data_IF_549149342325
#
_entry.id   IF_549149342325
#
_cell.length_a   1.000
_cell.length_b   1.000
_cell.length_c   1.000
_cell.angle_alpha   90.00
_cell.angle_beta   90.00
_cell.angle_gamma   90.00
#
_symmetry.space_group_name_H-M   'P 1'
#
loop_
_entity.id
_entity.type
_entity.pdbx_description
1 polymer ?
#
# COMPACT_ATOMS: atom_id res chain seq x y z
N UNK A 1 -13.48 -4.44 -10.90
CA UNK A 1 -12.66 -3.06 -11.52
C UNK A 1 -12.65 -3.35 -13.08
N UNK A 2 -12.19 -1.68 -13.67
CA UNK A 2 -12.26 -1.79 -15.08
C UNK A 2 -11.04 -0.74 -15.59
N UNK A 3 -10.56 -1.24 -16.60
CA UNK A 3 -9.62 -0.31 -16.94
C UNK A 3 -10.37 1.16 -17.28
N UNK A 4 -9.62 2.03 -17.11
CA UNK A 4 -10.15 3.53 -16.64
C UNK A 4 -10.51 3.72 -17.73
N UNK A 5 -11.71 4.28 -18.51
CA UNK A 5 -12.43 4.98 -19.60
C UNK A 5 -11.40 6.50 -19.93
N UNK A 6 -10.33 6.11 -21.27
CA UNK A 6 -9.41 7.16 -21.50
C UNK A 6 -10.58 8.34 -21.97
N UNK A 7 -11.80 8.36 -22.46
CA UNK A 7 -12.21 9.21 -23.15
C UNK A 7 -12.97 10.26 -22.37
N UNK A 8 -12.92 9.88 -21.17
CA UNK A 8 -13.24 10.47 -19.32
C UNK A 8 -11.63 10.84 -18.97
N UNK A 9 -11.17 10.41 -18.94
CA UNK A 9 -9.61 10.16 -18.39
C UNK A 9 -8.73 10.29 -19.59
N UNK A 10 -8.55 11.17 -20.03
CA UNK A 10 -7.29 11.76 -21.06
C UNK A 10 -5.98 11.58 -19.67
N UNK A 11 -4.93 11.59 -20.60
CA UNK A 11 -3.50 11.45 -20.22
C UNK A 11 -3.26 12.36 -18.87
N UNK A 12 -3.53 13.63 -19.58
CA UNK A 12 -3.40 15.29 -18.47
C UNK A 12 -3.85 15.18 -17.08
N UNK A 13 -5.61 14.51 -17.18
CA UNK A 13 -5.75 14.15 -15.83
C UNK A 13 -5.49 12.92 -15.34
N UNK A 14 -4.79 11.68 -15.68
CA UNK A 14 -4.30 10.68 -14.58
C UNK A 14 -2.83 11.70 -14.33
N UNK A 15 -2.27 12.01 -15.15
CA UNK A 15 -1.09 12.76 -14.64
C UNK A 15 -1.39 13.70 -13.65
N UNK A 16 -2.13 14.34 -13.74
CA UNK A 16 -2.52 15.64 -12.59
C UNK A 16 -3.52 14.45 -10.92
N UNK A 17 -3.94 13.66 -11.08
CA UNK A 17 -4.30 12.45 -10.12
C UNK A 17 -2.75 11.98 -9.73
N UNK A 18 -2.41 11.54 -10.43
CA UNK A 18 -1.27 11.07 -9.80
C UNK A 18 -0.45 12.09 -9.24
N UNK A 19 -0.12 13.39 -9.86
CA UNK A 19 0.49 14.28 -8.91
C UNK A 19 0.29 14.31 -7.91
N UNK A 20 -0.65 14.27 -6.69
CA UNK A 20 -1.79 14.04 -5.54
C UNK A 20 -1.01 13.43 -4.82
N UNK A 21 -0.27 12.41 -5.43
CA UNK A 21 0.27 11.23 -4.29
C UNK A 21 1.92 12.11 -4.33
N UNK A 22 2.48 12.12 -3.39
CA UNK A 22 4.22 12.62 -2.69
C UNK A 22 4.65 11.88 -4.08
N UNK A 23 5.21 10.34 -4.12
CA UNK A 23 5.64 9.11 -4.26
C UNK A 23 5.47 9.94 -6.29
N UNK A 24 4.07 9.93 -7.07
CA UNK A 24 4.39 9.81 -7.79
C UNK A 24 4.86 11.41 -8.42
N UNK A 25 4.69 12.59 -7.70
CA UNK A 25 5.10 14.00 -7.90
C UNK A 25 6.60 14.07 -7.59
N UNK A 26 7.26 13.59 -6.78
CA UNK A 26 8.44 13.24 -6.33
C UNK A 26 9.26 13.11 -8.00
N UNK A 27 9.00 11.53 -8.30
CA UNK A 27 9.20 10.98 -9.69
C UNK A 27 9.21 11.96 -10.86
N UNK A 28 7.76 12.46 -10.55
CA UNK A 28 7.78 13.40 -12.06
C UNK A 28 8.43 14.55 -12.36
N UNK A 29 8.56 15.38 -10.58
CA UNK A 29 9.92 16.18 -10.64
C UNK A 29 11.58 16.22 -10.99
N UNK A 30 11.36 15.07 -10.84
CA UNK A 30 13.08 14.36 -11.27
C UNK A 30 13.38 13.76 -12.52
N UNK A 31 12.14 13.60 -13.44
CA UNK A 31 12.94 12.72 -14.56
C UNK A 31 11.75 12.07 -15.20
N UNK A 32 11.12 12.94 -16.31
CA UNK A 32 9.63 12.85 -17.06
C UNK A 32 10.29 11.24 -17.66
N UNK A 33 10.96 10.95 -17.78
CA UNK A 33 11.30 9.76 -18.35
C UNK A 33 11.24 8.43 -17.61
N UNK A 34 11.62 8.53 -15.94
CA UNK A 34 10.86 7.46 -15.07
C UNK A 34 9.40 7.52 -14.82
N UNK A 35 9.13 8.69 -15.01
CA UNK A 35 7.68 8.61 -14.58
C UNK A 35 7.09 7.80 -15.73
N UNK A 36 7.26 8.53 -17.21
CA UNK A 36 6.76 7.31 -18.29
C UNK A 36 6.74 6.24 -17.86
N UNK A 37 7.77 5.46 -17.06
CA UNK A 37 7.97 4.19 -16.94
C UNK A 37 7.10 3.55 -15.77
N UNK A 38 6.85 4.46 -14.70
CA UNK A 38 5.95 4.11 -13.87
C UNK A 38 4.50 4.20 -14.08
N UNK A 39 3.81 5.11 -15.47
CA UNK A 39 2.92 4.68 -15.59
C UNK A 39 2.79 3.86 -16.48
N UNK A 40 3.58 2.94 -17.17
CA UNK A 40 3.72 1.66 -18.51
C UNK A 40 3.29 1.02 -16.94
N UNK A 41 3.95 0.73 -16.13
CA UNK A 41 3.98 -0.25 -15.24
C UNK A 41 2.74 -0.52 -13.98
N UNK A 42 2.24 0.95 -14.19
CA UNK A 42 0.75 0.94 -13.76
C UNK A 42 -0.71 0.79 -14.32
N UNK A 43 -1.37 0.09 -13.42
CA UNK A 43 -2.90 0.14 -13.98
C UNK A 43 -3.38 1.08 -13.51
N UNK A 44 -3.95 1.58 -14.43
CA UNK A 44 -5.23 3.05 -13.73
C UNK A 44 -6.52 2.15 -14.21
N UNK A 45 -7.38 1.74 -12.83
CA UNK A 45 -8.36 1.45 -13.10
C UNK A 45 -10.06 1.96 -12.11
N UNK A 46 -10.84 1.55 -12.56
CA UNK A 46 -12.11 2.56 -12.00
C UNK A 46 -13.13 1.30 -11.65
N UNK A 47 -13.63 1.84 -10.64
CA UNK A 47 -13.93 0.98 -9.64
C UNK A 47 -15.97 1.45 -8.69
N UNK A 48 -16.91 0.68 -9.42
CA UNK A 48 -18.54 1.35 -8.74
C UNK A 48 -18.65 1.53 -7.71
N UNK A 49 -19.52 2.39 -6.92
CA UNK A 49 -20.06 2.03 -5.53
C UNK A 49 -20.33 0.76 -5.39
N UNK A 50 -19.81 0.39 -4.07
CA UNK A 50 -19.86 -1.46 -2.96
C UNK A 50 -18.64 -2.48 -4.28
N UNK A 51 -18.31 -1.90 -5.20
CA UNK A 51 -17.34 -2.83 -6.24
C UNK A 51 -16.51 -3.10 -5.04
N UNK A 52 -15.85 -4.87 -5.27
CA UNK A 52 -14.64 -4.49 -4.23
C UNK A 52 -13.51 -4.17 -5.34
N UNK A 53 -12.33 -3.92 -4.20
CA UNK A 53 -11.04 -3.35 -5.37
C UNK A 53 -10.28 -4.68 -4.61
N UNK A 54 -9.89 -4.86 -3.67
CA UNK A 54 -9.29 -5.90 -2.86
C UNK A 54 -10.44 -6.94 -2.07
N UNK A 55 -9.82 -8.22 -2.55
CA UNK A 55 -10.79 -8.98 -2.03
C UNK A 55 -9.91 -9.95 -1.03
N UNK A 56 -10.90 -10.37 0.41
CA UNK A 56 -10.15 -11.17 1.64
C UNK A 56 -9.61 -12.61 0.76
N UNK A 57 -8.20 -13.11 1.18
CA UNK A 57 -7.84 -14.40 0.87
C UNK A 57 -7.22 -14.29 -0.89
N UNK A 58 -7.42 -12.92 -1.41
CA UNK A 58 -6.85 -13.10 -2.69
C UNK A 58 -5.13 -13.01 -2.94
N UNK A 59 -4.63 -13.40 -3.50
CA UNK A 59 -3.03 -13.34 -3.34
C UNK A 59 -2.41 -13.04 -4.63
N UNK A 60 -2.40 -11.81 -4.94
CA UNK A 60 -1.51 -10.55 -5.84
C UNK A 60 -0.54 -9.82 -5.37
N UNK A 61 0.38 -9.31 -6.11
CA UNK A 61 1.81 -8.74 -6.00
C UNK A 61 1.23 -7.32 -6.28
N UNK A 62 0.31 -5.87 -5.61
CA UNK A 62 -0.03 -5.10 -5.76
C UNK A 62 0.26 -4.75 -4.79
N UNK A 63 0.61 -2.92 -5.33
CA UNK A 63 0.58 -2.36 -4.44
C UNK A 63 -0.72 -0.90 -4.88
N UNK A 64 -1.54 -0.50 -4.26
CA UNK A 64 -2.52 0.32 -4.43
C UNK A 64 -2.68 1.64 -3.78
N UNK A 65 -3.25 2.93 -4.64
CA UNK A 65 -3.17 4.49 -4.46
C UNK A 65 -4.77 4.49 -4.71
N UNK A 66 -5.63 4.97 -3.88
CA UNK A 66 -6.99 5.72 -4.49
C UNK A 66 -6.30 6.91 -4.62
N UNK A 67 -6.80 7.14 -6.05
CA UNK A 67 -6.54 8.83 -6.68
C UNK A 67 -7.84 9.73 -6.38
N UNK A 68 -9.43 9.07 -6.37
CA UNK A 68 -10.57 9.38 -6.65
C UNK A 68 -11.07 8.47 -5.60
N UNK A 69 -12.54 9.48 -5.22
CA UNK A 69 -13.14 8.35 -4.09
C UNK A 69 -13.01 8.08 -2.86
N UNK A 70 -13.43 7.14 -2.10
CA UNK A 70 -13.48 6.99 -0.48
C UNK A 70 -13.18 5.21 -0.95
N UNK A 71 -12.71 4.24 -0.07
CA UNK A 71 -12.74 2.86 0.10
C UNK A 71 -13.09 2.95 1.57
N UNK A 72 -13.52 1.72 2.02
CA UNK A 72 -13.89 0.62 2.91
C UNK A 72 -13.18 -0.10 3.44
N UNK A 73 -12.58 -0.71 4.30
CA UNK A 73 -11.80 -1.59 4.68
C UNK A 73 -12.62 -2.53 5.00
N UNK A 74 -13.11 -3.76 4.94
CA UNK A 74 -13.82 -4.51 6.04
C UNK A 74 -13.27 -5.88 5.98
N UNK A 75 -13.59 -6.11 7.66
CA UNK A 75 -13.86 -6.99 8.50
C UNK A 75 -15.03 -8.25 8.36
N UNK A 76 -14.24 -9.68 8.45
CA UNK A 76 -15.28 -10.22 7.83
C UNK A 76 -16.01 -10.50 6.85
N UNK A 77 -16.73 -11.40 6.68
CA UNK A 77 -17.25 -12.07 5.19
C UNK A 77 -18.67 -12.39 4.99
N UNK A 78 -19.09 -11.99 4.13
CA UNK A 78 -20.68 -11.58 3.97
C UNK A 78 -21.42 -10.66 4.39
N UNK A 79 -22.61 -10.48 5.51
CA UNK A 79 -23.51 -9.94 5.45
C UNK A 79 -23.31 -8.86 6.91
N UNK A 80 -22.45 -9.48 7.50
CA UNK A 80 -22.08 -9.37 8.80
C UNK A 80 -20.82 -8.53 8.73
N UNK A 81 -20.10 -8.24 7.74
CA UNK A 81 -19.26 -7.34 7.43
C UNK A 81 -19.06 -6.07 7.96
N UNK A 82 -18.18 -5.49 8.99
CA UNK A 82 -18.14 -4.52 9.65
C UNK A 82 -17.04 -3.46 8.64
N UNK A 83 -17.04 -2.57 8.97
CA UNK A 83 -16.47 -0.91 8.28
C UNK A 83 -15.14 -1.24 9.47
N UNK A 84 -13.71 -1.14 9.44
CA UNK A 84 -13.23 -1.14 10.01
C UNK A 84 -12.39 0.03 9.78
N UNK A 85 -12.32 0.81 8.62
CA UNK A 85 -11.61 1.85 8.57
C UNK A 85 -11.89 2.34 6.92
N UNK A 86 -11.51 3.73 6.49
CA UNK A 86 -11.70 4.11 5.77
C UNK A 86 -10.33 4.93 5.03
N UNK A 87 -10.31 4.73 3.46
CA UNK A 87 -9.36 4.71 2.84
C UNK A 87 -9.55 6.51 1.64
N UNK A 88 -8.95 7.28 1.78
CA UNK A 88 -8.97 8.79 1.36
C UNK A 88 -8.09 9.22 0.25
N UNK A 89 -8.48 9.81 -0.62
CA UNK A 89 -7.12 10.20 -2.24
C UNK A 89 -6.07 10.32 -1.68
N UNK A 90 -5.31 9.98 -2.14
CA UNK A 90 -3.95 9.92 -1.65
C UNK A 90 -3.14 8.84 -0.89
N UNK A 91 -3.75 8.29 -0.11
CA UNK A 91 -3.52 7.03 0.48
C UNK A 91 -2.87 5.95 -0.68
N UNK A 92 -2.11 5.16 0.21
CA UNK A 92 -1.58 3.86 -0.79
C UNK A 92 -2.07 3.11 0.51
N UNK A 93 -2.27 1.84 0.01
CA UNK A 93 -3.06 0.70 0.69
C UNK A 93 -2.71 -0.94 -0.24
N UNK A 94 -2.37 -2.12 0.33
CA UNK A 94 -2.19 -3.22 0.49
C UNK A 94 -0.58 -3.69 0.66
N UNK A 95 -0.03 -2.65 1.06
CA UNK A 95 1.32 -3.20 1.08
C UNK A 95 2.05 -4.29 2.04
N UNK A 96 0.77 -4.77 2.80
CA UNK A 96 1.31 -5.89 3.73
C UNK A 96 1.90 -6.96 3.03
N UNK A 97 0.16 -7.80 2.57
CA UNK A 97 0.57 -9.03 1.82
C UNK A 97 0.84 -8.88 0.69
N UNK A 98 1.66 -7.87 -0.14
CA UNK A 98 1.99 -7.65 -1.60
C UNK A 98 3.84 -7.53 -0.95
N UNK A 99 4.47 -6.87 0.05
CA UNK A 99 5.62 -7.40 0.72
C UNK A 99 5.62 -8.95 1.59
N UNK A 100 4.78 -9.12 2.37
CA UNK A 100 5.11 -10.54 2.39
C UNK A 100 4.71 -12.02 1.91
N UNK A 101 4.34 -11.69 0.91
CA UNK A 101 4.16 -12.61 -0.26
C UNK A 101 2.73 -13.24 0.30
N UNK A 102 1.78 -12.63 1.43
CA UNK A 102 0.34 -13.94 2.20
C UNK A 102 -0.91 -13.15 1.12
N UNK A 103 -1.67 -14.27 1.20
CA UNK A 103 -3.13 -13.40 1.09
C UNK A 103 -3.34 -12.05 1.70
N UNK A 104 -4.46 -11.66 1.07
CA UNK A 104 -5.13 -10.07 1.76
C UNK A 104 -5.69 -10.31 3.08
N UNK A 105 -5.55 -9.65 4.22
CA UNK A 105 -5.75 -10.04 5.26
C UNK A 105 -7.57 -9.09 5.25
N UNK A 106 -7.95 -8.55 4.62
CA UNK A 106 -8.89 -7.76 4.15
C UNK A 106 -9.73 -7.36 3.09
N UNK A 107 -10.94 -7.35 3.33
CA UNK A 107 -11.57 -6.72 1.56
C UNK A 107 -11.57 -4.97 1.96
N UNK A 108 -11.34 -4.63 0.35
CA UNK A 108 -11.60 -3.23 0.82
C UNK A 108 -12.67 -3.09 -0.98
N UNK A 109 -13.38 -2.29 -0.30
CA UNK A 109 -14.62 -1.54 -1.47
C UNK A 109 -14.63 -0.34 -1.35
N UNK A 110 -15.27 -0.11 -2.77
CA UNK A 110 -15.73 1.36 -2.93
C UNK A 110 -17.30 1.75 -1.57
N UNK A 111 -16.87 2.91 -1.45
CA UNK A 111 -17.66 3.28 -0.18
C UNK A 111 -19.22 3.18 -0.81
N UNK A 112 -20.12 3.04 -0.37
CA UNK A 112 -21.55 3.33 -1.04
C UNK A 112 -21.50 4.92 -1.08
N UNK A 113 -21.01 6.32 -0.38
CA UNK A 113 -21.36 7.11 -0.09
C UNK A 113 -20.66 8.07 -1.58
N UNK A 114 -19.38 7.17 -2.29
CA UNK A 114 -19.13 7.95 -3.33
C UNK A 114 -19.45 7.04 -4.46
N UNK A 115 -19.70 7.84 -6.07
CA UNK A 115 -20.30 7.33 -7.05
C UNK A 115 -19.46 6.02 -7.35
N UNK A 116 -17.70 6.23 -7.78
CA UNK A 116 -17.21 5.70 -8.33
C UNK A 116 -15.28 6.29 -7.19
N UNK A 117 -14.89 5.01 -7.41
CA UNK A 117 -13.29 5.23 -7.55
C UNK A 117 -12.30 4.92 -8.33
N UNK A 118 -11.40 5.82 -8.28
CA UNK A 118 -10.49 5.59 -9.67
C UNK A 118 -9.03 5.19 -8.37
N UNK A 119 -8.30 3.88 -8.72
CA UNK A 119 -7.12 3.79 -8.00
C UNK A 119 -6.35 3.60 -9.39
N UNK A 120 -5.07 3.78 -8.85
CA UNK A 120 -3.70 3.07 -9.39
C UNK A 120 -3.30 1.95 -8.67
N UNK A 121 -2.74 1.23 -9.66
CA UNK A 121 -1.81 -0.12 -8.78
C UNK A 121 -0.51 -0.11 -9.75
N UNK A 122 0.22 -0.89 -8.99
CA UNK A 122 1.48 -1.02 -9.52
C UNK A 122 2.31 -2.47 -9.14
N UNK A 123 2.33 -3.64 -9.66
CA UNK A 123 2.87 -4.69 -9.41
C UNK A 123 4.74 -4.65 -8.88
N UNK A 124 4.68 -4.87 -7.28
CA UNK A 124 5.95 -4.76 -7.01
C UNK A 124 7.18 -5.97 -7.11
N UNK A 125 6.34 -6.68 -8.33
CA UNK A 125 7.45 -7.47 -9.22
C UNK A 125 8.43 -6.43 -9.86
N UNK A 126 8.47 -5.31 -10.09
CA UNK A 126 8.98 -3.88 -10.77
C UNK A 126 10.16 -3.31 -9.95
N UNK A 127 9.63 -3.73 -8.65
CA UNK A 127 10.34 -3.46 -7.14
C UNK A 127 11.36 -3.94 -6.90
N UNK A 128 10.78 -5.38 -6.35
CA UNK A 128 11.77 -5.91 -5.67
C UNK A 128 13.22 -6.63 -5.69
N UNK A 129 13.14 -6.57 -7.68
CA UNK A 129 15.01 -6.83 -7.70
C UNK A 129 15.61 -5.64 -7.27
N UNK A 130 15.78 -5.41 -6.36
CA UNK A 130 16.87 -3.96 -5.76
C UNK A 130 18.47 -4.42 -6.37
N UNK A 131 18.70 -4.54 -7.23
CA UNK A 131 20.60 -4.71 -8.08
C UNK A 131 20.27 -4.15 -9.45
N UNK A 132 18.93 -4.61 -10.04
CA UNK A 132 18.75 -3.97 -11.53
C UNK A 132 17.97 -2.60 -11.65
N UNK A 133 18.64 -1.83 -12.44
CA UNK A 133 18.28 -0.13 -12.27
C UNK A 133 18.14 -0.02 -14.18
N UNK A 134 18.56 -1.06 -14.74
CA UNK A 134 17.64 -0.35 -16.22
C UNK A 134 16.63 0.22 -16.74
N UNK A 135 14.98 -0.57 -16.58
CA UNK A 135 13.95 0.24 -16.50
C UNK A 135 13.92 0.99 -15.49
N UNK A 136 13.47 0.71 -13.86
CA UNK A 136 13.62 1.66 -13.21
C UNK A 136 14.92 2.26 -12.22
N UNK A 137 15.16 3.45 -12.20
CA UNK A 137 16.31 3.81 -11.81
C UNK A 137 16.51 3.54 -10.32
N UNK A 138 17.78 3.88 -9.64
CA UNK A 138 17.84 3.68 -8.18
C UNK A 138 17.12 4.54 -7.57
N UNK A 139 16.94 5.95 -7.92
CA UNK A 139 16.20 7.31 -7.68
C UNK A 139 14.86 6.40 -7.48
N UNK A 140 14.08 5.96 -8.60
CA UNK A 140 12.59 5.49 -8.14
C UNK A 140 12.64 4.45 -7.03
N UNK A 141 13.14 3.80 -7.29
CA UNK A 141 13.26 2.70 -6.02
C UNK A 141 13.41 2.99 -4.91
N UNK A 142 14.37 3.89 -4.72
CA UNK A 142 14.74 4.13 -3.39
C UNK A 142 13.47 5.49 -3.06
N UNK A 143 12.88 6.45 -3.52
CA UNK A 143 11.59 6.78 -3.82
C UNK A 143 10.31 5.89 -2.90
N UNK A 144 10.37 5.20 -4.19
CA UNK A 144 9.18 3.57 -3.93
C UNK A 144 9.69 2.99 -2.55
N UNK A 145 10.78 2.70 -1.60
CA UNK A 145 11.18 1.70 -0.25
C UNK A 145 10.91 2.84 0.43
N UNK A 146 11.24 3.95 0.27
CA UNK A 146 11.04 5.51 1.70
C UNK A 146 9.40 5.69 1.76
N UNK A 147 8.60 5.34 0.52
CA UNK A 147 7.49 5.30 0.81
C UNK A 147 6.80 4.39 1.59
N UNK A 148 7.07 3.02 1.27
CA UNK A 148 6.94 2.08 2.15
C UNK A 148 7.39 2.06 3.47
N UNK A 149 8.33 2.66 3.47
CA UNK A 149 8.70 2.43 5.24
C UNK A 149 8.11 3.09 5.98
N UNK A 150 8.22 4.68 5.39
CA UNK A 150 6.62 5.81 5.67
C UNK A 150 6.11 5.37 6.19
N UNK A 151 5.03 4.97 5.48
CA UNK A 151 3.37 4.43 5.34
C UNK A 151 3.34 3.53 6.91
N UNK A 152 4.19 2.17 6.29
CA UNK A 152 3.88 1.23 7.69
C UNK A 152 4.21 1.69 8.79
N UNK A 153 5.52 2.62 9.36
CA UNK A 153 6.02 2.84 10.41
C UNK A 153 4.75 3.59 10.53
N UNK A 154 4.34 4.44 10.22
CA UNK A 154 3.02 5.92 10.25
C UNK A 154 2.33 5.04 11.08
N UNK A 155 1.56 3.87 10.55
CA UNK A 155 0.90 3.08 10.90
C UNK A 155 0.89 2.59 12.31
N UNK A 156 2.24 2.16 12.28
CA UNK A 156 2.40 1.40 13.83
C UNK A 156 2.79 2.52 14.97
N UNK A 157 3.26 3.50 14.91
CA UNK A 157 3.23 4.79 15.31
C UNK A 157 1.86 5.02 15.87
N UNK A 158 0.96 5.27 15.17
CA UNK A 158 -0.79 5.12 15.60
C UNK A 158 -1.25 4.35 16.42
N UNK A 159 -0.78 2.82 15.94
CA UNK A 159 -0.89 1.84 16.78
C UNK A 159 -0.17 2.02 18.20
N UNK A 160 0.74 2.31 18.60
CA UNK A 160 1.56 2.68 19.26
C UNK A 160 1.09 3.98 20.12
N UNK A 161 0.89 5.24 19.68
CA UNK A 161 -0.25 6.16 20.73
C UNK A 161 -1.05 5.43 21.09
N UNK A 162 -1.73 4.60 20.36
CA UNK A 162 -3.04 4.13 20.75
C UNK A 162 -3.04 3.49 22.12
N UNK A 163 -2.03 2.21 22.06
CA UNK A 163 -1.71 1.24 22.97
C UNK A 163 -0.34 1.17 23.41
N UNK A 164 0.12 2.10 24.13
CA UNK A 164 1.99 1.94 24.42
C UNK A 164 2.46 1.37 25.11
N UNK A 165 1.43 0.08 25.87
CA UNK A 165 1.92 -0.91 26.64
C UNK A 165 2.01 -2.58 25.66
N UNK A 166 1.87 -2.12 24.33
CA UNK A 166 1.78 -3.14 23.76
C UNK A 166 3.40 -4.05 23.73
N UNK A 167 3.14 -5.01 23.50
CA UNK A 167 4.54 -6.08 23.40
C UNK A 167 5.07 -5.67 21.91
N UNK A 168 4.91 -5.08 21.00
CA UNK A 168 5.32 -5.54 19.89
C UNK A 168 6.02 -4.14 20.06
N UNK A 169 5.83 -3.04 20.72
CA UNK A 169 6.30 -1.56 20.89
C UNK A 169 8.03 -1.68 21.04
N UNK A 170 8.46 -2.66 21.52
CA UNK A 170 10.02 -2.95 21.91
C UNK A 170 10.32 -3.68 20.93
N UNK A 171 9.98 -4.46 20.09
CA UNK A 171 10.65 -4.64 18.59
C UNK A 171 10.55 -3.86 17.77
N UNK A 172 9.76 -2.67 17.46
CA UNK A 172 9.44 -1.64 16.44
C UNK A 172 10.39 -0.90 16.93
N UNK A 173 11.00 -0.75 18.38
CA UNK A 173 12.11 0.15 18.98
C UNK A 173 13.70 -0.26 18.15
N UNK A 174 13.74 -1.77 17.93
CA UNK A 174 15.02 -1.91 17.66
C UNK A 174 15.22 -1.88 16.32
N UNK A 175 14.20 -1.95 15.24
CA UNK A 175 14.49 -1.99 14.09
C UNK A 175 15.05 -0.54 13.58
N UNK A 176 17.03 -0.90 13.17
CA UNK A 176 17.44 0.17 12.94
C UNK A 176 16.92 1.35 12.06
N UNK A 177 17.57 2.79 11.81
CA UNK A 177 17.52 3.56 10.88
C UNK A 177 18.99 3.50 10.18
N UNK A 178 18.58 3.56 8.62
CA UNK A 178 20.16 3.85 7.79
C UNK A 178 20.51 4.98 8.34
N UNK A 179 22.08 4.59 8.34
CA UNK A 179 22.53 6.53 8.86
C UNK A 179 23.97 6.18 8.07
N UNK A 180 23.63 5.42 6.43
CA UNK A 180 24.96 6.06 5.64
C UNK A 180 24.78 7.01 4.90
N UNK A 181 25.11 6.71 3.42
CA UNK A 181 25.49 8.02 2.27
C UNK A 181 24.04 7.66 1.93
N UNK A 182 23.19 8.69 1.78
CA UNK A 182 21.45 8.61 0.97
C UNK A 182 21.75 8.78 -0.40
N UNK A 183 20.88 8.52 -1.20
CA UNK A 183 21.34 7.93 -2.75
C UNK A 183 21.65 6.91 -2.93
N UNK A 184 22.15 6.10 -2.45
CA UNK A 184 23.38 4.72 -2.66
C UNK A 184 22.05 3.26 -2.68
N UNK A 185 22.94 2.75 -3.11
CA UNK A 185 22.45 1.09 -3.39
C UNK A 185 22.56 0.10 -1.82
N UNK A 186 23.02 0.55 -1.01
CA UNK A 186 23.16 0.29 0.67
C UNK A 186 22.25 1.00 1.71
N UNK A 187 21.42 2.55 0.95
CA UNK A 187 20.63 2.53 1.59
C UNK A 187 19.23 1.77 0.82
N UNK A 188 19.19 1.63 -0.07
CA UNK A 188 18.24 1.05 -1.04
C UNK A 188 17.88 -0.53 0.00
N UNK A 189 18.80 -1.33 -0.19
CA UNK A 189 18.79 -2.69 1.00
C UNK A 189 18.49 -2.33 2.00
N UNK A 190 18.31 -1.45 3.12
CA UNK A 190 18.66 -1.15 4.37
C UNK A 190 17.23 -0.94 3.93
N UNK A 191 16.50 -0.14 3.40
CA UNK A 191 15.10 0.69 3.17
C UNK A 191 13.72 -0.62 2.74
N UNK A 192 14.57 -1.40 2.16
CA UNK A 192 13.96 -3.17 1.51
C UNK A 192 13.87 -3.92 3.06
N UNK A 193 15.20 -4.20 3.52
CA UNK A 193 15.14 -5.13 4.78
C UNK A 193 14.18 -4.28 6.11
N UNK A 194 13.94 -3.24 6.21
CA UNK A 194 13.44 -2.40 7.22
C UNK A 194 11.95 -2.39 6.53
N UNK A 195 11.32 -2.57 5.15
CA UNK A 195 9.80 -2.44 4.82
C UNK A 195 9.30 -4.21 5.20
N UNK A 196 10.34 -4.82 5.16
CA UNK A 196 9.67 -6.25 5.40
C UNK A 196 9.94 -6.47 7.16
N UNK A 197 10.42 -6.10 7.42
CA UNK A 197 10.77 -6.03 9.30
C UNK A 197 9.26 -5.19 9.89
N UNK A 198 9.27 -3.95 9.42
CA UNK A 198 8.37 -3.13 9.64
C UNK A 198 6.46 -3.72 8.95
N UNK A 199 6.29 -4.63 8.35
CA UNK A 199 5.41 -5.31 7.57
C UNK A 199 5.10 -6.72 8.24
N UNK A 200 6.26 -7.03 8.77
CA UNK A 200 6.20 -8.04 10.32
C UNK A 200 5.51 -7.98 11.35
N UNK A 201 5.67 -6.76 11.85
CA UNK A 201 5.20 -6.75 13.32
C UNK A 201 3.79 -5.64 12.88
N UNK A 202 3.68 -5.06 11.92
CA UNK A 202 2.07 -4.47 11.31
C UNK A 202 1.00 -5.52 11.33
N UNK A 203 1.36 -6.73 10.66
CA UNK A 203 0.87 -8.54 10.24
C UNK A 203 0.64 -8.94 11.89
N UNK A 204 1.57 -9.33 12.83
CA UNK A 204 1.31 -9.17 14.17
C UNK A 204 0.17 -8.85 15.02
N UNK A 205 0.93 -6.81 15.08
CA UNK A 205 -0.38 -6.41 15.56
C UNK A 205 -1.50 -6.39 15.16
N UNK A 206 -1.92 -6.62 14.13
CA UNK A 206 -3.18 -6.76 13.05
C UNK A 206 -3.96 -7.68 14.07
N UNK A 207 -3.25 -8.86 13.97
CA UNK A 207 -3.60 -10.17 14.70
C UNK A 207 -3.77 -10.39 15.44
N UNK A 208 -3.08 -9.79 16.88
CA UNK A 208 -3.34 -9.35 17.95
C UNK A 208 -4.38 -8.37 18.76
N UNK A 209 -4.90 -7.62 17.72
CA UNK A 209 -6.00 -6.70 17.76
C UNK A 209 -7.42 -7.01 17.25
N UNK A 210 -7.20 -8.77 16.32
CA UNK A 210 -8.77 -9.41 15.93
C UNK A 210 -9.19 -10.03 17.74
N UNK A 211 -10.33 -9.81 17.87
CA UNK A 211 -11.31 -10.40 18.79
C UNK A 211 -10.48 -12.35 18.11
N UNK A 212 -9.84 -13.14 19.37
CA UNK A 212 -9.75 -14.29 19.50
C UNK A 212 -11.22 -14.91 19.08
N UNK A 213 -11.15 -15.53 18.23
CA UNK A 213 -12.07 -16.33 17.28
C UNK A 213 -12.34 -17.58 18.23
N UNK A 214 -13.33 -17.49 19.28
CA UNK A 214 -13.38 -18.61 20.03
C UNK A 214 -14.01 -20.07 18.94
N UNK A 215 -12.92 -20.81 19.40
CA UNK A 215 -13.07 -22.60 19.46
C UNK A 215 -14.04 -22.71 20.16
N UNK A 216 -15.39 -22.59 19.73
CA UNK A 216 -16.60 -23.87 20.14
C UNK A 216 -16.50 -24.67 19.09
N UNK A 217 -15.52 -25.68 19.63
CA UNK A 217 -16.08 -27.32 19.37
C UNK A 217 -17.03 -27.68 20.19
N UNK A 218 -18.37 -27.84 19.63
CA UNK A 218 -19.12 -28.72 19.96
C UNK A 218 -18.99 -30.33 20.43
N UNK A 219 -19.26 -30.99 21.41
CA UNK A 219 -19.17 -31.87 21.64
C UNK A 219 -20.62 -32.29 21.33
#
# INVERSE_FOLDING_TARGET
MEPINRSEYPLERIQRLLSGIPFFNEILRESDQQFSRLLECSDILQAQAGEEVIRHGDSDTYLYFLLKGQLAVMAGNGGDAKVLNYISPGEVFGALAMILGTPRTASIRVDESAREAIVARLNYADFNDITEFSYLSLETKLAFYRMLVHNIRWTLEVNKMQSPQHELVSKLRTIPLFTGSKGSVEELAALSDQAHKLADILCLWNESAQPVRSNMQTT
#
